data_IF_117794296339
#
_entry.id   IF_117794296339
#
_cell.length_a   1.000
_cell.length_b   1.000
_cell.length_c   1.000
_cell.angle_alpha   90.00
_cell.angle_beta   90.00
_cell.angle_gamma   90.00
#
_symmetry.space_group_name_H-M   'P 1'
#
loop_
_entity.id
_entity.type
_entity.pdbx_description
1 polymer ?
#
# COMPACT_ATOMS: atom_id res chain seq x y z
N UNK A 1 -34.40 -16.13 -2.63
CA UNK A 1 -32.91 -16.94 -3.62
C UNK A 1 -31.85 -15.63 -2.72
N UNK A 2 -31.47 -16.58 -1.80
CA UNK A 2 -30.29 -15.60 -0.88
C UNK A 2 -29.23 -15.36 -1.59
N UNK A 3 -29.16 -13.90 -2.19
CA UNK A 3 -27.72 -13.24 -2.61
C UNK A 3 -26.93 -13.17 -1.64
N UNK A 4 -26.46 -14.02 -1.38
CA UNK A 4 -24.72 -13.77 -0.06
C UNK A 4 -24.04 -12.93 -0.82
N UNK A 5 -24.13 -11.54 0.03
CA UNK A 5 -23.11 -10.89 0.02
C UNK A 5 -21.74 -11.73 0.15
N UNK A 6 -21.29 -11.50 -0.94
CA UNK A 6 -19.60 -11.97 -1.11
C UNK A 6 -18.84 -10.36 -0.40
N UNK A 7 -18.40 -10.42 0.83
CA UNK A 7 -17.74 -9.12 0.72
C UNK A 7 -16.17 -9.27 0.78
N UNK A 8 -15.66 -8.74 -0.53
CA UNK A 8 -14.52 -9.26 -0.45
C UNK A 8 -13.97 -9.06 -2.41
N UNK A 9 -12.75 -8.10 -2.21
CA UNK A 9 -12.68 -7.98 -3.67
C UNK A 9 -11.53 -8.99 -4.07
N UNK A 10 -12.70 -9.67 -4.97
CA UNK A 10 -11.80 -10.77 -5.77
C UNK A 10 -10.55 -10.82 -6.45
N UNK A 11 -9.29 -11.58 -6.67
CA UNK A 11 -8.18 -11.47 -7.02
C UNK A 11 -8.08 -10.78 -8.23
N UNK A 12 -8.40 -10.88 -9.23
CA UNK A 12 -8.77 -10.06 -10.54
C UNK A 12 -9.26 -8.37 -10.43
N UNK A 13 -10.13 -8.38 -9.52
CA UNK A 13 -10.03 -6.86 -9.28
C UNK A 13 -9.44 -6.41 -8.97
N UNK A 14 -8.76 -6.68 -7.66
CA UNK A 14 -7.26 -6.15 -6.87
C UNK A 14 -6.18 -6.17 -7.91
N UNK A 15 -6.52 -6.95 -9.12
CA UNK A 15 -5.48 -6.92 -10.29
C UNK A 15 -5.78 -5.69 -11.23
N UNK A 16 -6.90 -5.80 -11.04
CA UNK A 16 -7.19 -4.81 -11.71
C UNK A 16 -6.70 -2.99 -11.09
N UNK A 17 -7.59 -2.91 -10.08
CA UNK A 17 -7.20 -1.77 -8.82
C UNK A 17 -6.19 -1.40 -9.05
N UNK A 18 -5.11 -2.87 -8.81
CA UNK A 18 -3.83 -2.21 -8.51
C UNK A 18 -2.97 -1.74 -9.88
N UNK A 19 -3.30 -2.13 -11.16
CA UNK A 19 -3.06 -1.39 -12.48
C UNK A 19 -3.58 -0.01 -12.73
N UNK A 20 -5.27 0.46 -12.43
CA UNK A 20 -5.71 1.46 -12.85
C UNK A 20 -4.98 2.76 -11.44
N UNK A 21 -5.10 2.30 -10.42
CA UNK A 21 -4.61 2.93 -8.91
C UNK A 21 -3.08 2.87 -9.01
N UNK A 22 -2.72 2.41 -9.84
CA UNK A 22 -1.23 1.59 -9.63
C UNK A 22 -0.65 1.10 -7.84
N UNK A 23 0.03 0.41 -7.45
CA UNK A 23 0.86 0.48 -6.33
C UNK A 23 1.80 1.01 -6.32
N UNK A 24 2.18 1.44 -4.95
CA UNK A 24 3.63 2.28 -5.20
C UNK A 24 4.70 1.55 -4.16
N UNK A 25 5.25 1.21 -4.40
CA UNK A 25 6.41 0.54 -3.61
C UNK A 25 7.78 1.62 -3.38
N UNK A 26 7.80 1.66 -2.21
CA UNK A 26 8.86 2.04 -1.62
C UNK A 26 10.43 1.28 -1.01
N UNK A 27 10.95 0.63 -1.60
CA UNK A 27 11.68 -0.24 -0.64
C UNK A 27 12.29 0.61 0.45
N UNK A 28 12.36 -0.10 1.57
CA UNK A 28 12.69 0.76 2.78
C UNK A 28 14.31 0.09 2.46
N UNK A 29 14.96 1.11 3.49
CA UNK A 29 16.78 1.01 3.21
C UNK A 29 17.21 -0.12 3.86
N UNK A 30 18.19 -0.96 3.79
CA UNK A 30 18.59 -2.08 4.72
C UNK A 30 19.51 -1.43 5.66
N UNK A 31 19.03 -1.60 6.72
CA UNK A 31 19.90 -1.51 7.90
C UNK A 31 20.29 -2.42 8.60
N UNK A 32 21.98 -2.19 9.04
CA UNK A 32 22.65 -3.49 9.75
C UNK A 32 22.32 -4.44 10.71
N UNK A 33 21.78 -5.51 11.16
CA UNK A 33 21.47 -5.87 11.77
C UNK A 33 19.93 -6.00 11.93
N UNK A 34 18.80 -5.36 10.97
CA UNK A 34 17.96 -5.36 11.09
C UNK A 34 17.04 -5.91 10.45
N UNK A 35 15.50 -6.75 10.50
CA UNK A 35 15.04 -7.44 9.25
C UNK A 35 14.14 -6.18 8.47
N UNK A 36 14.45 -6.85 7.29
CA UNK A 36 13.16 -6.00 6.36
C UNK A 36 11.64 -6.03 6.91
N UNK A 37 11.06 -5.03 7.04
CA UNK A 37 9.84 -4.93 7.10
C UNK A 37 9.01 -4.72 6.00
N UNK A 38 7.48 -4.78 5.52
CA UNK A 38 6.87 -4.49 4.80
C UNK A 38 5.38 -3.65 4.92
N UNK A 39 5.52 -3.03 4.69
CA UNK A 39 4.21 -2.08 5.15
C UNK A 39 3.27 -1.68 4.18
N UNK A 40 2.03 -1.91 3.83
CA UNK A 40 1.07 -1.92 2.88
C UNK A 40 -0.07 -0.42 3.86
N UNK A 41 0.55 0.63 3.15
CA UNK A 41 0.09 2.18 3.07
C UNK A 41 -1.14 2.06 2.71
N UNK A 42 -1.91 2.92 3.27
CA UNK A 42 -3.27 3.14 2.49
C UNK A 42 -3.93 4.35 3.00
N UNK A 43 -4.62 5.24 2.13
CA UNK A 43 -5.37 6.47 2.36
C UNK A 43 -6.67 6.29 2.76
N UNK A 44 -7.09 7.00 3.80
CA UNK A 44 -8.61 7.37 4.27
C UNK A 44 -9.42 7.21 2.80
N UNK A 45 -10.59 7.57 3.00
CA UNK A 45 -11.70 7.83 1.88
C UNK A 45 -11.44 9.45 1.22
N UNK A 46 -11.21 9.15 0.08
CA UNK A 46 -11.69 10.37 -0.79
C UNK A 46 -9.94 11.18 -0.34
N UNK A 47 -8.82 10.53 -0.32
CA UNK A 47 -6.94 11.58 0.07
C UNK A 47 -6.93 10.32 -1.33
N UNK A 48 -5.88 11.30 -2.39
CA UNK A 48 -5.03 10.65 -3.26
C UNK A 48 -3.66 10.01 -2.44
N UNK A 49 -3.20 8.81 -3.00
CA UNK A 49 -1.99 8.14 -2.48
C UNK A 49 -0.88 8.94 -3.29
N UNK A 50 -0.95 9.49 -4.26
CA UNK A 50 0.01 10.14 -4.78
C UNK A 50 0.21 11.48 -4.29
N UNK A 51 -0.79 11.83 -3.07
CA UNK A 51 -0.47 13.09 -1.99
C UNK A 51 0.76 13.24 -1.40
N UNK A 52 1.58 14.38 -1.44
CA UNK A 52 2.49 15.08 -0.48
C UNK A 52 2.50 14.24 0.48
N UNK A 53 1.27 14.45 0.97
CA UNK A 53 1.75 14.06 2.40
C UNK A 53 2.15 12.33 2.69
N UNK A 54 1.26 11.42 1.60
CA UNK A 54 1.16 10.05 1.88
C UNK A 54 2.82 9.61 0.69
N UNK A 55 3.48 10.50 0.02
CA UNK A 55 4.76 10.49 -0.37
C UNK A 55 5.87 10.90 0.70
N UNK A 56 5.62 11.78 1.40
CA UNK A 56 6.71 12.01 2.48
C UNK A 56 6.72 11.31 3.62
N UNK A 57 5.40 10.68 3.69
CA UNK A 57 5.13 9.38 4.84
C UNK A 57 6.30 7.97 4.52
N UNK A 58 5.96 7.79 3.11
CA UNK A 58 6.72 6.43 2.48
C UNK A 58 7.99 6.90 2.85
N UNK A 59 8.26 8.06 2.62
CA UNK A 59 10.11 8.20 2.28
C UNK A 59 10.39 8.16 3.80
N UNK A 60 9.80 8.78 4.84
CA UNK A 60 10.10 8.72 6.15
C UNK A 60 10.37 6.97 6.60
N UNK A 61 9.45 6.15 6.57
CA UNK A 61 9.27 4.71 6.65
C UNK A 61 10.50 4.22 5.91
N UNK A 62 11.06 4.48 4.73
CA UNK A 62 12.02 4.10 4.02
C UNK A 62 13.13 4.40 4.75
N UNK A 63 13.37 5.46 5.06
CA UNK A 63 14.86 5.52 6.15
C UNK A 63 14.81 4.83 7.29
N UNK A 64 13.31 4.49 7.60
CA UNK A 64 13.56 3.80 9.15
C UNK A 64 13.78 2.25 8.69
N UNK A 65 13.92 1.72 7.29
CA UNK A 65 14.20 0.36 6.50
C UNK A 65 12.54 -0.19 6.56
N UNK A 66 11.68 0.78 6.36
CA UNK A 66 10.19 -0.11 5.97
C UNK A 66 10.01 0.10 5.18
N UNK A 67 9.64 -0.53 4.25
CA UNK A 67 9.23 -0.63 3.03
C UNK A 67 7.97 -1.57 2.41
#
# INVERSE_FOLDING_TARGET
MSTGLQPGIGAEQWRQLTRERGCLWTPGQSLEGLQPATLLLAHGAGAPMDSEFMNSMAMHLAAQGIG
#
